data_IF_010081007457
#
_entry.id   IF_010081007457
#
_cell.length_a   1.000
_cell.length_b   1.000
_cell.length_c   1.000
_cell.angle_alpha   90.00
_cell.angle_beta   90.00
_cell.angle_gamma   90.00
#
_symmetry.space_group_name_H-M   'P 1'
#
loop_
_entity.id
_entity.type
_entity.pdbx_description
1 polymer ?
#
# COMPACT_ATOMS: atom_id res chain seq x y z
N UNK A 1 5.82 -5.64 -13.19
CA UNK A 1 6.14 -6.61 -13.55
C UNK A 1 5.57 -8.58 -13.52
N UNK A 2 5.21 -9.01 -14.65
CA UNK A 2 4.77 -10.01 -14.58
C UNK A 2 5.76 -11.41 -13.41
N UNK A 3 6.84 -11.24 -13.87
CA UNK A 3 7.84 -12.07 -13.42
C UNK A 3 7.94 -11.81 -11.93
N UNK A 4 8.22 -10.35 -11.44
CA UNK A 4 8.41 -10.22 -10.00
C UNK A 4 6.93 -10.71 -9.34
N UNK A 5 5.82 -10.39 -9.86
CA UNK A 5 3.71 -10.97 -9.54
C UNK A 5 4.53 -12.28 -9.36
N UNK A 6 4.96 -12.99 -10.45
CA UNK A 6 4.62 -14.51 -10.25
C UNK A 6 5.54 -14.67 -8.90
N UNK A 7 6.84 -14.42 -8.79
CA UNK A 7 8.08 -15.01 -7.54
C UNK A 7 7.22 -14.23 -6.93
N UNK A 8 6.52 -13.10 -6.25
CA UNK A 8 6.20 -12.54 -5.26
C UNK A 8 5.01 -13.83 -4.91
N UNK A 9 4.03 -14.20 -5.38
CA UNK A 9 2.64 -14.47 -5.15
C UNK A 9 2.93 -16.23 -4.91
N UNK A 10 4.56 -16.64 -5.26
CA UNK A 10 4.94 -17.96 -5.03
C UNK A 10 5.16 -18.17 -3.86
N UNK A 11 6.13 -17.11 -3.18
CA UNK A 11 6.88 -17.06 -2.27
C UNK A 11 6.24 -16.83 -1.11
N UNK A 12 4.89 -15.59 -0.39
CA UNK A 12 4.22 -15.12 0.31
C UNK A 12 2.95 -14.88 -0.02
N UNK A 13 2.42 -15.12 1.03
CA UNK A 13 0.90 -14.87 1.24
C UNK A 13 0.38 -13.79 1.14
N UNK A 14 -0.87 -13.08 0.74
CA UNK A 14 -1.14 -11.86 0.49
C UNK A 14 -2.69 -12.18 0.95
N UNK A 15 -3.28 -10.65 2.00
CA UNK A 15 -4.63 -10.77 2.31
C UNK A 15 -4.92 -9.26 1.76
N UNK A 16 -6.25 -9.08 1.73
CA UNK A 16 -6.40 -7.53 1.36
C UNK A 16 -6.04 -6.89 2.15
N UNK A 17 -5.24 -5.46 2.04
CA UNK A 17 -5.29 -4.88 2.93
C UNK A 17 -6.38 -3.87 2.95
N UNK A 18 -7.72 -3.71 2.92
CA UNK A 18 -8.55 -2.70 2.76
C UNK A 18 -10.00 -3.67 2.20
N UNK A 19 -11.55 -3.50 2.34
CA UNK A 19 -12.17 -3.84 1.92
C UNK A 19 -12.88 -2.69 1.47
N UNK A 20 -12.96 -1.64 -0.07
CA UNK A 20 -13.13 -0.88 -0.30
C UNK A 20 -12.69 -1.10 -2.40
N UNK A 21 -13.58 0.03 -2.78
CA UNK A 21 -13.31 -0.18 -4.28
C UNK A 21 -12.18 0.49 -5.38
N UNK A 22 -11.70 -0.36 -5.41
CA UNK A 22 -11.03 0.68 -6.44
C UNK A 22 -11.09 1.80 -7.36
N UNK A 23 -10.31 2.86 -6.63
CA UNK A 23 -10.90 3.82 -7.55
C UNK A 23 -10.00 4.38 -8.65
N UNK A 24 -8.45 4.07 -8.49
CA UNK A 24 -7.38 4.13 -9.58
C UNK A 24 -6.53 2.96 -9.29
N UNK A 25 -6.14 2.27 -10.96
CA UNK A 25 -5.43 1.41 -11.17
C UNK A 25 -4.11 1.17 -11.36
N UNK A 26 -3.29 0.75 -10.89
CA UNK A 26 -1.91 0.82 -11.51
C UNK A 26 -1.36 1.14 -13.04
N UNK A 27 0.08 1.64 -13.07
CA UNK A 27 -0.11 1.61 -14.13
C UNK A 27 -0.27 2.97 -14.87
N UNK A 28 -0.37 3.26 -16.52
CA UNK A 28 -0.71 4.39 -16.76
C UNK A 28 -2.13 4.62 -16.96
N UNK A 29 -2.02 6.24 -16.60
CA UNK A 29 -3.33 7.03 -16.46
C UNK A 29 -3.33 8.79 -16.92
N UNK A 30 -4.32 9.10 -16.84
CA UNK A 30 -4.04 10.65 -17.58
C UNK A 30 -4.24 11.27 -16.07
N UNK A 31 -2.27 12.28 -16.24
CA UNK A 31 -2.16 12.58 -15.16
C UNK A 31 -2.61 14.36 -14.91
N UNK A 32 -2.83 14.46 -13.52
CA UNK A 32 -3.41 15.41 -12.93
C UNK A 32 -2.34 16.60 -11.99
N UNK A 33 -3.14 17.38 -11.92
CA UNK A 33 -2.46 18.44 -11.13
C UNK A 33 -1.59 17.86 -9.79
N UNK A 34 -2.34 16.79 -9.23
CA UNK A 34 -2.71 16.12 -7.75
C UNK A 34 -1.99 14.59 -7.97
N UNK A 35 -2.08 13.91 -9.17
CA UNK A 35 -2.05 12.22 -9.07
C UNK A 35 -0.90 12.45 -10.83
N UNK A 36 -0.14 11.88 -10.64
CA UNK A 36 1.02 11.28 -11.62
C UNK A 36 0.39 10.43 -12.59
N UNK A 37 0.89 10.54 -13.91
CA UNK A 37 0.50 9.41 -14.70
C UNK A 37 0.76 8.18 -14.74
N UNK A 38 1.94 7.79 -13.95
CA UNK A 38 2.03 6.57 -13.73
C UNK A 38 1.90 6.05 -12.20
N UNK A 39 0.73 5.21 -12.26
CA UNK A 39 0.01 5.03 -10.78
C UNK A 39 0.86 3.74 -10.67
N UNK A 40 1.56 3.76 -9.00
CA UNK A 40 2.74 2.59 -8.64
C UNK A 40 2.17 2.13 -7.78
N UNK A 41 1.26 2.25 -7.63
CA UNK A 41 -0.01 1.52 -7.24
C UNK A 41 -1.22 0.81 -7.32
N UNK A 42 -2.04 0.79 -6.29
CA UNK A 42 -3.82 0.73 -6.60
C UNK A 42 -4.20 2.03 -5.49
N UNK A 43 -5.50 2.84 -5.68
CA UNK A 43 -6.29 3.27 -4.71
C UNK A 43 -7.46 2.54 -4.25
N UNK A 44 -7.69 2.23 -3.15
CA UNK A 44 -8.79 1.73 -2.58
C UNK A 44 -9.77 2.87 -1.74
N UNK A 45 -10.39 3.18 -1.88
CA UNK A 45 -11.35 4.55 -1.60
C UNK A 45 -12.09 3.42 -0.60
N UNK A 46 -12.13 4.22 0.62
CA UNK A 46 -12.97 4.08 1.59
C UNK A 46 -12.68 4.97 2.58
N UNK A 47 -13.98 5.10 3.95
CA UNK A 47 -13.75 6.08 4.66
C UNK A 47 -12.92 6.53 5.29
N UNK A 48 -12.55 7.82 6.14
CA UNK A 48 -11.85 8.40 6.81
C UNK A 48 -11.90 7.64 8.04
N UNK A 49 -10.72 7.11 8.40
CA UNK A 49 -10.53 5.91 9.84
C UNK A 49 -10.85 4.53 9.70
N UNK A 50 -11.14 4.24 8.47
CA UNK A 50 -11.26 3.18 8.27
C UNK A 50 -9.87 1.97 8.23
N UNK A 51 -10.22 0.68 9.04
CA UNK A 51 -9.01 0.10 9.63
C UNK A 51 -8.03 -0.29 8.66
N UNK A 52 -6.77 -0.53 8.28
CA UNK A 52 -5.82 -0.91 7.06
C UNK A 52 -5.05 -2.12 7.72
N UNK A 53 -5.14 -3.18 7.23
CA UNK A 53 -4.38 -4.21 7.73
C UNK A 53 -3.41 -4.53 6.66
N UNK A 54 -2.14 -5.02 7.93
CA UNK A 54 -0.93 -5.78 6.90
C UNK A 54 -1.52 -6.87 6.05
N UNK A 55 -1.02 -6.45 4.44
CA UNK A 55 -1.48 -7.60 3.43
C UNK A 55 -0.41 -9.07 3.60
N UNK A 56 0.99 -8.75 3.99
CA UNK A 56 1.27 -9.84 4.42
C UNK A 56 1.97 -9.38 5.70
N UNK A 57 2.78 -10.62 6.20
CA UNK A 57 3.90 -10.10 7.44
C UNK A 57 4.99 -10.15 7.21
N UNK A 58 5.46 -9.32 8.31
CA UNK A 58 7.12 -8.93 8.18
C UNK A 58 7.40 -7.82 9.23
N UNK A 59 8.66 -7.08 9.25
CA UNK A 59 8.82 -6.18 9.94
C UNK A 59 8.47 -4.53 9.35
N UNK A 60 7.96 -3.59 10.39
CA UNK A 60 7.83 -2.10 9.84
C UNK A 60 9.59 -1.75 9.71
N UNK A 61 9.50 -1.37 8.75
CA UNK A 61 10.91 -0.69 8.29
C UNK A 61 10.53 0.71 8.29
N UNK A 62 9.67 1.22 7.70
CA UNK A 62 9.44 2.76 7.83
C UNK A 62 8.31 2.94 8.30
N UNK A 63 8.04 4.34 8.87
CA UNK A 63 6.84 5.17 9.13
C UNK A 63 7.27 6.74 9.27
N UNK A 64 6.68 7.36 8.50
CA UNK A 64 6.81 9.03 7.66
C UNK A 64 5.54 9.48 7.82
N UNK A 65 5.42 10.75 7.44
CA UNK A 65 4.45 11.92 7.89
C UNK A 65 4.97 12.49 6.17
N UNK A 66 6.21 12.19 6.06
CA UNK A 66 6.23 13.26 5.02
C UNK A 66 6.19 13.27 3.38
N UNK A 67 6.38 13.79 2.36
CA UNK A 67 6.18 13.83 1.27
C UNK A 67 4.69 13.37 0.59
N UNK A 68 4.63 13.29 -0.79
CA UNK A 68 3.16 12.89 -1.52
C UNK A 68 2.52 11.90 -0.64
N UNK A 69 3.12 10.68 -0.35
CA UNK A 69 2.73 9.78 0.54
C UNK A 69 1.85 10.27 1.66
N UNK A 70 1.97 11.50 2.30
CA UNK A 70 1.75 11.72 3.81
C UNK A 70 2.22 10.97 4.55
N UNK A 71 0.72 10.64 5.69
CA UNK A 71 1.85 9.21 6.74
C UNK A 71 1.36 8.17 6.09
N UNK A 72 2.42 7.45 6.20
CA UNK A 72 2.16 6.38 5.63
C UNK A 72 3.73 4.99 5.87
N UNK A 73 3.17 3.81 5.91
CA UNK A 73 3.74 2.88 7.01
C UNK A 73 4.73 1.46 5.87
N UNK A 74 5.58 1.26 5.76
CA UNK A 74 5.97 0.20 4.97
C UNK A 74 6.74 -0.87 5.83
N UNK A 75 6.37 -2.16 5.44
CA UNK A 75 6.21 -3.82 5.86
C UNK A 75 7.30 -4.38 4.92
N UNK A 76 8.55 -4.66 5.53
CA UNK A 76 9.31 -5.13 4.45
C UNK A 76 9.44 -7.04 5.11
N UNK A 77 9.40 -7.75 3.90
CA UNK A 77 9.90 -8.96 4.33
C UNK A 77 10.73 -9.58 3.35
N UNK A 78 12.14 -9.75 3.53
CA UNK A 78 12.81 -10.31 2.69
C UNK A 78 13.10 -9.26 1.47
N UNK A 79 13.04 -9.37 0.16
CA UNK A 79 13.00 -8.85 -0.52
C UNK A 79 11.88 -7.95 -1.22
N UNK A 80 10.70 -8.44 -0.31
CA UNK A 80 8.71 -7.73 -0.71
C UNK A 80 9.04 -6.41 0.56
N UNK A 81 7.99 -5.20 -0.41
CA UNK A 81 8.05 -4.30 0.68
C UNK A 81 6.49 -4.35 0.29
N UNK A 82 5.39 -4.09 1.31
CA UNK A 82 4.28 -2.96 1.35
C UNK A 82 4.32 -1.80 1.80
N UNK A 83 3.41 -0.62 0.83
CA UNK A 83 3.06 0.36 0.99
C UNK A 83 1.90 0.64 1.11
N UNK A 84 1.66 1.35 2.58
CA UNK A 84 0.50 1.45 2.84
C UNK A 84 0.18 3.08 2.89
N UNK A 85 -0.02 4.07 1.94
CA UNK A 85 0.02 5.32 2.15
C UNK A 85 -1.32 6.30 2.42
N UNK A 86 -1.18 7.45 2.55
CA UNK A 86 -2.24 8.56 2.41
C UNK A 86 -2.95 8.32 4.18
N UNK A 87 -2.35 7.46 4.96
CA UNK A 87 -2.98 7.34 6.43
C UNK A 87 -3.92 8.62 7.03
N UNK A 88 -4.69 8.51 8.03
CA UNK A 88 -5.11 9.41 9.05
C UNK A 88 -4.18 9.17 10.28
N UNK A 89 -3.61 8.03 10.45
CA UNK A 89 -3.02 7.46 11.76
C UNK A 89 -2.45 6.05 11.42
N UNK A 90 -1.48 5.85 12.30
CA UNK A 90 -0.72 4.96 12.34
C UNK A 90 -0.43 4.16 13.48
N UNK A 91 -0.68 2.97 13.83
CA UNK A 91 -0.66 2.55 14.87
C UNK A 91 -0.16 1.25 15.51
N UNK A 92 1.19 1.42 14.39
CA UNK A 92 2.69 0.35 14.72
C UNK A 92 3.61 1.45 14.53
N UNK A 93 4.90 0.47 14.79
CA UNK A 93 6.40 1.55 15.35
C UNK A 93 7.11 0.39 14.41
N UNK A 94 8.28 1.53 13.71
CA UNK A 94 9.40 0.95 13.25
C UNK A 94 10.41 -0.21 14.13
N UNK A 95 10.59 -1.14 12.95
CA UNK A 95 11.00 -2.40 13.77
C UNK A 95 9.92 -3.49 14.43
N UNK A 96 8.36 -2.61 14.80
CA UNK A 96 7.64 -4.10 15.19
C UNK A 96 7.76 -5.19 14.31
N UNK A 97 7.43 -6.49 14.61
CA UNK A 97 7.12 -7.71 13.88
C UNK A 97 5.64 -7.37 13.55
N UNK A 98 4.99 -7.78 12.13
CA UNK A 98 3.80 -7.71 11.79
C UNK A 98 3.30 -8.60 11.46
N UNK A 99 1.70 -9.29 12.02
CA UNK A 99 1.52 -10.93 11.73
C UNK A 99 0.80 -10.24 10.12
N UNK A 100 0.24 -10.82 9.10
CA UNK A 100 -0.49 -10.96 8.14
C UNK A 100 -1.82 -10.67 9.00
N UNK A 101 -2.71 -9.40 8.60
CA UNK A 101 -4.42 -9.53 8.60
C UNK A 101 -4.15 -8.62 10.01
N UNK A 102 -2.94 -8.09 10.73
CA UNK A 102 -2.96 -7.35 11.60
C UNK A 102 -3.12 -5.87 11.40
N UNK A 103 -4.36 -5.15 12.26
CA UNK A 103 -4.62 -3.74 11.78
C UNK A 103 -2.97 -2.73 12.22
N UNK A 104 -2.69 -1.95 11.26
CA UNK A 104 -1.59 -0.99 10.97
C UNK A 104 -1.73 0.32 11.12
N UNK A 105 -2.68 0.34 10.75
CA UNK A 105 -3.23 2.20 10.14
C UNK A 105 -4.65 2.27 10.05
N UNK A 106 -4.78 3.76 9.57
CA UNK A 106 -6.23 4.04 9.65
C UNK A 106 -6.52 4.67 8.16
N UNK A 107 -7.22 4.97 7.47
CA UNK A 107 -7.66 5.40 5.80
C UNK A 107 -7.94 6.81 6.40
N UNK A 108 -7.39 7.97 5.25
CA UNK A 108 -7.08 9.22 5.42
C UNK A 108 -6.97 9.97 3.89
N UNK A 109 -6.52 11.05 3.75
CA UNK A 109 -6.46 11.87 2.92
C UNK A 109 -5.04 12.71 2.79
N UNK A 110 -4.26 12.29 3.82
CA UNK A 110 -2.68 12.78 3.81
C UNK A 110 -1.80 13.01 2.82
N UNK A 111 -0.94 14.03 2.66
CA UNK A 111 0.08 14.30 1.48
C UNK A 111 -0.72 14.27 0.17
N UNK A 112 -0.12 13.96 -0.56
CA UNK A 112 -0.99 14.42 -2.18
C UNK A 112 -2.20 13.87 -2.66
N UNK A 113 -3.03 13.56 -1.84
CA UNK A 113 -4.66 13.10 -2.72
C UNK A 113 -5.86 13.71 -2.46
N UNK A 114 -6.72 13.33 -3.11
CA UNK A 114 -8.24 14.25 -3.39
C UNK A 114 -9.00 13.79 -2.73
N UNK A 115 -8.84 12.94 -1.69
CA UNK A 115 -10.07 12.65 -0.83
C UNK A 115 -9.48 11.28 -0.13
N UNK A 116 -10.48 10.58 0.71
CA UNK A 116 -9.90 9.36 1.87
C UNK A 116 -9.94 8.24 0.51
N UNK A 117 -8.66 7.49 0.71
CA UNK A 117 -8.49 6.33 -0.03
C UNK A 117 -7.36 5.86 0.83
N UNK A 118 -7.04 4.58 0.34
CA UNK A 118 -5.35 3.76 0.53
C UNK A 118 -4.82 3.93 -0.46
N UNK A 119 -3.61 4.23 -0.95
CA UNK A 119 -2.65 3.79 -1.94
C UNK A 119 -1.91 2.93 -1.38
N UNK A 120 -1.76 1.98 -2.23
CA UNK A 120 -1.32 0.60 -1.71
C UNK A 120 -0.24 -0.18 -2.55
N UNK A 121 0.85 -0.07 -2.37
CA UNK A 121 2.34 -0.27 -3.73
C UNK A 121 2.90 -1.74 -3.10
N UNK A 122 2.83 -2.48 -3.84
CA UNK A 122 3.96 -3.92 -3.21
C UNK A 122 5.09 -3.91 -4.12
N UNK A 123 6.33 -3.79 -3.74
CA UNK A 123 7.42 -3.72 -4.74
C UNK A 123 8.57 -5.05 -4.00
N UNK A 124 9.40 -5.51 -5.17
CA UNK A 124 10.52 -6.42 -5.07
C UNK A 124 11.82 -5.61 -5.73
N UNK A 125 12.76 -5.51 -4.75
CA UNK A 125 13.73 -5.01 -5.06
C UNK A 125 13.76 -4.06 -5.59
N UNK A 126 12.95 -2.87 -4.99
CA UNK A 126 13.24 -1.45 -5.72
C UNK A 126 11.88 -1.63 -7.13
N UNK A 127 11.52 -2.74 -7.52
CA UNK A 127 10.76 -2.53 -8.86
C UNK A 127 8.94 -2.93 -8.24
N UNK A 128 8.52 -1.92 -8.57
CA UNK A 128 6.73 -2.02 -8.50
C UNK A 128 6.11 -3.10 -9.09
N UNK A 129 4.95 -3.41 -8.42
CA UNK A 129 4.24 -4.46 -9.12
C UNK A 129 2.79 -4.58 -9.09
N UNK A 130 2.25 -4.50 -10.05
CA UNK A 130 0.80 -4.24 -10.10
C UNK A 130 -0.02 -5.06 -9.16
N UNK A 131 -0.59 -4.45 -8.10
CA UNK A 131 -0.71 -5.60 -6.87
C UNK A 131 -1.94 -6.09 -7.21
N UNK A 132 -3.27 -6.14 -8.43
CA UNK A 132 -4.30 -6.86 -9.11
C UNK A 132 -3.58 -8.09 -9.33
N UNK A 133 -2.20 -8.45 -9.58
CA UNK A 133 -1.60 -9.76 -10.37
C UNK A 133 -1.82 -11.13 -8.97
N UNK A 134 -1.61 -9.44 -7.63
CA UNK A 134 -1.23 -10.68 -6.25
C UNK A 134 -2.36 -11.03 -5.71
N UNK A 135 -3.34 -10.03 -5.51
CA UNK A 135 -4.79 -10.29 -5.14
C UNK A 135 -5.65 -10.04 -5.89
N UNK A 136 -6.95 -10.23 -5.41
CA UNK A 136 -8.36 -10.05 -6.01
C UNK A 136 -9.10 -9.19 -4.80
N UNK A 137 -9.10 -7.72 -5.58
CA UNK A 137 -9.90 -6.68 -4.90
C UNK A 137 -11.38 -6.59 -5.35
#
# INVERSE_FOLDING_TARGET
MEIDAEYVKEKYSFKLPLKGVITSRYGSREATEIVSANHKGIDIGANTGTAIYAAMEGTVSLVSSEGDYGKHVEIKNGEVLTRYAHCSKIVVKEGAKIKQGQKIAEVGSTGRATGPHLHFEVIRSGRTINPEYILKF
#
